data_IF_931172224615
#
_entry.id   IF_931172224615
#
_cell.length_a   1.000
_cell.length_b   1.000
_cell.length_c   1.000
_cell.angle_alpha   90.00
_cell.angle_beta   90.00
_cell.angle_gamma   90.00
#
_symmetry.space_group_name_H-M   'P 1'
#
loop_
_entity.id
_entity.type
_entity.pdbx_description
1 polymer ?
#
# COMPACT_ATOMS: atom_id res chain seq x y z
N UNK A 1 -2.22 12.83 4.40
CA UNK A 1 -2.49 11.61 3.61
C UNK A 1 -1.30 10.56 3.93
N UNK A 2 -1.89 9.71 4.91
CA UNK A 2 -1.21 8.52 5.17
C UNK A 2 -1.14 7.11 3.96
N UNK A 3 0.03 6.95 3.52
CA UNK A 3 0.25 5.68 3.17
C UNK A 3 0.91 5.03 3.14
N UNK A 4 1.34 3.59 3.74
CA UNK A 4 1.66 2.61 3.89
C UNK A 4 3.17 2.54 3.24
N UNK A 5 4.50 2.96 3.70
CA UNK A 5 5.93 2.68 3.03
C UNK A 5 6.02 1.51 2.27
N UNK A 6 5.22 0.15 2.39
CA UNK A 6 5.28 -0.56 1.78
C UNK A 6 5.04 -0.80 0.36
N UNK A 7 3.68 0.44 0.13
CA UNK A 7 2.75 0.36 -1.10
C UNK A 7 3.74 1.70 -2.03
N UNK A 8 4.91 2.55 -1.29
CA UNK A 8 5.17 3.71 -1.84
C UNK A 8 6.79 3.00 -2.04
N UNK A 9 7.45 1.94 -1.63
CA UNK A 9 8.47 1.30 -2.06
C UNK A 9 8.10 0.28 -3.47
N UNK A 10 6.84 0.04 -3.22
CA UNK A 10 6.22 -1.06 -4.12
C UNK A 10 6.14 0.32 -5.39
N UNK A 11 6.09 1.16 -5.78
CA UNK A 11 5.95 2.00 -6.43
C UNK A 11 7.00 2.50 -6.90
N UNK A 12 8.27 2.67 -5.96
CA UNK A 12 9.45 3.02 -6.65
C UNK A 12 10.42 1.68 -7.38
N UNK A 13 9.85 0.23 -7.11
CA UNK A 13 10.50 -0.41 -7.93
C UNK A 13 9.62 -0.69 -9.65
N UNK A 14 9.89 0.27 -9.82
CA UNK A 14 9.16 0.27 -11.14
C UNK A 14 10.48 -0.50 -12.20
N UNK A 15 9.63 -1.68 -12.63
CA UNK A 15 10.09 -2.40 -14.01
C UNK A 15 9.17 -2.05 -14.99
N UNK A 16 9.03 -2.37 -16.18
CA UNK A 16 8.09 -1.70 -17.72
C UNK A 16 7.32 -2.42 -17.36
N UNK A 17 7.20 -3.61 -16.64
CA UNK A 17 5.65 -3.87 -16.70
C UNK A 17 4.78 -3.45 -14.93
N UNK A 18 5.64 -2.83 -14.01
CA UNK A 18 4.50 -2.51 -13.01
C UNK A 18 4.16 -1.13 -12.71
N UNK A 19 2.70 -1.38 -13.46
CA UNK A 19 1.80 -0.06 -13.53
C UNK A 19 1.43 0.34 -11.95
N UNK A 20 0.49 1.70 -11.82
CA UNK A 20 -0.19 1.81 -10.96
C UNK A 20 -1.16 1.09 -10.55
N UNK A 21 -1.85 1.07 -12.02
CA UNK A 21 -3.17 0.26 -12.16
C UNK A 21 -3.20 -1.35 -11.87
N UNK A 22 -2.13 -2.17 -11.94
CA UNK A 22 -1.48 -3.20 -11.88
C UNK A 22 -1.49 -2.96 -10.34
N UNK A 23 -0.37 -2.01 -9.61
CA UNK A 23 -0.34 -2.29 -7.94
C UNK A 23 -1.56 -2.03 -7.32
N UNK A 24 -2.76 -1.25 -7.80
CA UNK A 24 -4.03 -1.28 -7.74
C UNK A 24 -5.41 -2.26 -7.51
N UNK A 25 -5.03 -3.24 -8.31
CA UNK A 25 -5.65 -4.27 -8.84
C UNK A 25 -4.88 -5.27 -7.46
N UNK A 26 -3.85 -5.26 -7.58
CA UNK A 26 -2.98 -6.08 -6.25
C UNK A 26 -3.22 -5.83 -5.21
N UNK A 27 -3.20 -4.69 -4.74
CA UNK A 27 -4.02 -4.40 -3.16
C UNK A 27 -5.23 -4.15 -3.15
N UNK A 28 -6.19 -3.99 -4.15
CA UNK A 28 -7.97 -4.86 -4.33
C UNK A 28 -7.97 -6.11 -3.74
N UNK A 29 -6.74 -6.94 -4.61
CA UNK A 29 -7.83 -8.24 -4.45
C UNK A 29 -7.29 -9.09 -2.99
N UNK A 30 -5.98 -8.57 -2.58
CA UNK A 30 -4.84 -8.65 -0.95
C UNK A 30 -6.35 -7.99 -0.33
N UNK A 31 -6.70 -7.14 -0.16
CA UNK A 31 -7.86 -6.49 0.71
C UNK A 31 -9.42 -7.10 0.76
N UNK A 32 -9.88 -7.45 -1.02
CA UNK A 32 -10.86 -8.69 -0.56
C UNK A 32 -11.18 -9.82 -0.13
N UNK A 33 -9.53 -10.48 -0.36
CA UNK A 33 -9.43 -11.50 0.48
C UNK A 33 -9.25 -11.38 1.77
N UNK A 34 -8.58 -11.15 2.38
CA UNK A 34 -8.39 -10.23 3.85
C UNK A 34 -10.23 -9.79 4.39
N UNK A 35 -10.60 -9.41 4.12
CA UNK A 35 -12.26 -9.06 3.71
C UNK A 35 -12.75 -10.32 4.39
N UNK A 36 -12.87 -11.18 2.98
CA UNK A 36 -13.34 -12.16 3.17
C UNK A 36 -13.42 -13.74 4.13
N UNK A 37 -12.08 -13.52 4.48
CA UNK A 37 -11.20 -14.50 5.54
C UNK A 37 -11.69 -13.72 6.59
N UNK A 38 -12.26 -12.51 7.15
CA UNK A 38 -12.73 -12.01 8.19
C UNK A 38 -13.91 -12.18 8.06
N UNK A 39 -14.87 -12.30 7.60
CA UNK A 39 -16.21 -12.88 6.79
C UNK A 39 -16.30 -14.26 7.33
N UNK A 40 -15.92 -15.04 6.66
CA UNK A 40 -15.98 -16.29 7.28
C UNK A 40 -15.45 -16.47 8.48
N UNK A 41 -14.49 -16.37 9.16
CA UNK A 41 -14.31 -16.60 10.51
C UNK A 41 -15.16 -16.01 11.23
N UNK A 42 -16.16 -14.38 11.36
CA UNK A 42 -17.27 -14.02 11.68
C UNK A 42 -18.20 -15.28 11.70
N UNK A 43 -19.05 -15.73 10.28
CA UNK A 43 -19.63 -16.87 10.27
C UNK A 43 -19.29 -17.93 10.89
N UNK A 44 -18.18 -18.44 11.05
CA UNK A 44 -18.13 -19.36 11.18
C UNK A 44 -17.98 -19.85 12.89
N UNK A 45 -17.84 -18.78 13.60
CA UNK A 45 -17.97 -18.00 15.29
C UNK A 45 -19.41 -17.92 15.16
N UNK A 46 -20.36 -18.13 14.92
CA UNK A 46 -21.73 -17.31 14.42
C UNK A 46 -22.66 -18.55 14.65
N UNK A 47 -22.07 -19.75 13.97
CA UNK A 47 -22.61 -20.91 13.28
C UNK A 47 -22.74 -21.72 14.80
N UNK A 48 -22.45 -21.79 15.71
CA UNK A 48 -22.45 -22.62 16.68
C UNK A 48 -23.43 -21.96 17.87
N UNK A 49 -23.93 -20.99 17.30
CA UNK A 49 -25.01 -20.37 18.68
C UNK A 49 -26.49 -20.41 17.35
N UNK A 50 -26.39 -20.30 16.13
CA UNK A 50 -27.58 -20.72 15.55
C UNK A 50 -28.07 -21.57 15.63
N UNK A 51 -27.43 -22.95 16.09
CA UNK A 51 -27.54 -24.02 16.06
C UNK A 51 -28.39 -24.58 17.53
N UNK A 52 -28.41 -23.80 18.22
CA UNK A 52 -28.55 -24.05 20.02
C UNK A 52 -30.22 -23.69 19.79
N UNK A 53 -31.14 -25.10 19.84
CA UNK A 53 -32.49 -24.97 19.79
C UNK A 53 -33.04 -24.60 21.25
N UNK A 54 -32.37 -24.49 22.35
CA UNK A 54 -32.68 -23.81 23.64
C UNK A 54 -32.77 -22.44 23.72
N UNK A 55 -32.30 -21.64 22.84
CA UNK A 55 -32.45 -20.10 22.75
C UNK A 55 -33.11 -19.62 21.36
N UNK A 56 -33.86 -18.90 21.30
CA UNK A 56 -34.22 -18.06 19.91
C UNK A 56 -32.66 -17.40 19.13
N UNK A 57 -33.03 -17.87 17.84
CA UNK A 57 -31.45 -17.44 17.16
C UNK A 57 -31.29 -16.16 17.54
N UNK A 58 -30.10 -15.23 17.53
CA UNK A 58 -29.74 -14.38 18.04
C UNK A 58 -29.46 -13.99 16.25
N UNK A 59 -29.89 -12.36 16.69
CA UNK A 59 -29.93 -11.29 15.63
C UNK A 59 -28.35 -10.85 15.14
N UNK A 60 -27.72 -11.94 14.20
CA UNK A 60 -26.63 -10.96 13.93
C UNK A 60 -26.42 -9.94 12.98
N UNK A 61 -25.48 -8.99 13.67
CA UNK A 61 -25.36 -8.11 12.45
C UNK A 61 -24.70 -8.60 11.27
N UNK A 62 -25.26 -7.87 10.22
CA UNK A 62 -24.71 -8.26 8.80
C UNK A 62 -23.42 -7.60 8.84
N UNK A 63 -21.88 -8.82 8.23
CA UNK A 63 -20.40 -7.95 8.08
C UNK A 63 -20.91 -7.24 7.48
N UNK A 64 -20.18 -5.51 7.41
CA UNK A 64 -19.57 -4.28 6.93
C UNK A 64 -19.37 -4.76 5.86
N UNK A 65 -19.79 -3.84 4.86
CA UNK A 65 -18.92 -3.82 3.34
C UNK A 65 -17.87 -3.51 3.13
N UNK A 66 -17.28 -3.89 2.02
CA UNK A 66 -15.62 -3.58 2.03
C UNK A 66 -15.43 -2.53 1.75
N UNK A 67 -14.14 -1.74 2.37
CA UNK A 67 -13.70 -0.77 2.88
C UNK A 67 -13.51 -0.18 1.33
N UNK A 68 -14.16 0.92 0.58
CA UNK A 68 -13.81 1.47 -0.85
C UNK A 68 -12.32 1.76 -1.02
N UNK A 69 -11.12 1.35 -1.80
CA UNK A 69 -10.06 1.84 -1.97
C UNK A 69 -9.88 2.92 -2.03
N UNK A 70 -8.80 3.84 -2.59
CA UNK A 70 -8.54 4.99 -2.77
C UNK A 70 -8.07 5.12 -3.90
N UNK A 71 -8.66 5.94 -5.20
CA UNK A 71 -8.79 5.67 -6.33
C UNK A 71 -7.18 5.55 -6.92
N UNK A 72 -7.03 5.01 -8.00
CA UNK A 72 -5.23 5.03 -8.24
C UNK A 72 -4.68 6.43 -8.49
N UNK A 73 -5.26 7.22 -9.03
CA UNK A 73 -4.97 8.66 -9.05
C UNK A 73 -4.19 9.02 -7.49
N UNK A 74 -4.79 8.74 -6.55
CA UNK A 74 -4.44 8.90 -5.26
C UNK A 74 -3.02 9.00 -5.01
N UNK A 75 -3.15 7.28 -5.32
CA UNK A 75 -1.61 6.32 -5.55
C UNK A 75 -0.57 7.38 -5.64
N UNK A 76 -0.54 7.90 -7.12
CA UNK A 76 -0.02 8.59 -7.75
C UNK A 76 0.48 10.12 -7.39
N UNK A 77 -0.68 10.90 -6.94
CA UNK A 77 -0.06 11.47 -6.21
C UNK A 77 0.60 11.69 -4.74
N UNK A 78 0.07 10.87 -3.93
CA UNK A 78 0.69 10.03 -3.07
C UNK A 78 2.72 10.18 -3.47
N UNK A 79 2.49 9.09 -3.84
CA UNK A 79 3.76 9.06 -4.60
C UNK A 79 4.46 9.94 -5.44
N UNK A 80 4.01 10.86 -5.96
CA UNK A 80 4.71 12.10 -6.63
C UNK A 80 4.84 13.18 -5.37
N UNK A 81 4.55 13.13 -4.56
CA UNK A 81 4.93 14.11 -3.16
C UNK A 81 6.12 13.51 -2.56
N UNK A 82 5.72 12.22 -2.33
CA UNK A 82 7.23 11.43 -1.69
C UNK A 82 8.25 11.68 -2.91
N UNK A 83 8.13 11.34 -4.11
CA UNK A 83 9.58 12.24 -4.94
C UNK A 83 10.00 13.70 -4.55
N UNK A 84 8.83 14.40 -4.66
CA UNK A 84 9.08 15.79 -4.28
C UNK A 84 9.96 16.27 -2.54
N UNK A 85 9.69 15.38 -1.90
CA UNK A 85 9.96 15.33 -0.43
C UNK A 85 11.41 15.41 -0.72
N UNK A 86 12.00 13.80 -1.45
CA UNK A 86 13.07 13.27 -1.23
C UNK A 86 14.25 14.25 -2.58
N UNK A 87 13.64 15.14 -3.25
CA UNK A 87 14.61 15.93 -4.17
C UNK A 87 15.65 16.07 -4.14
N UNK A 88 15.52 17.19 -2.53
CA UNK A 88 17.15 17.43 -2.14
C UNK A 88 17.76 16.86 -1.52
N UNK A 89 17.46 15.58 -1.06
CA UNK A 89 18.21 14.55 -0.70
C UNK A 89 18.70 13.63 -1.71
N UNK A 90 18.16 13.26 -2.75
CA UNK A 90 18.45 13.15 -4.01
C UNK A 90 19.50 14.09 -5.08
N UNK A 91 19.25 14.67 -5.06
CA UNK A 91 20.41 16.03 -5.37
C UNK A 91 21.41 15.96 -4.96
N UNK A 92 21.72 16.56 -3.68
CA UNK A 92 22.32 16.32 -2.94
C UNK A 92 23.11 15.32 -2.72
N UNK A 93 22.91 13.80 -2.77
CA UNK A 93 23.49 12.55 -3.13
C UNK A 93 24.28 12.68 -3.94
N UNK A 94 23.53 12.92 -5.43
CA UNK A 94 24.09 12.98 -6.73
C UNK A 94 25.35 13.97 -6.38
N UNK A 95 24.92 15.49 -6.54
CA UNK A 95 25.97 16.55 -5.77
C UNK A 95 27.23 16.18 -4.97
N UNK A 96 27.02 15.20 -4.05
CA UNK A 96 28.30 14.72 -3.12
C UNK A 96 29.14 13.91 -3.85
N UNK A 97 28.35 12.53 -4.60
CA UNK A 97 28.92 11.72 -5.42
C UNK A 97 30.32 11.86 -6.61
N UNK A 98 28.99 13.41 -7.44
CA UNK A 98 29.73 13.65 -8.41
C UNK A 98 30.30 15.26 -8.05
N UNK A 99 30.23 15.59 -6.92
CA UNK A 99 31.09 16.53 -6.65
C UNK A 99 32.56 16.02 -5.95
N UNK A 100 32.23 14.49 -5.45
CA UNK A 100 33.79 14.08 -4.85
C UNK A 100 34.41 13.85 -6.53
N UNK A 101 33.88 13.93 -7.22
CA UNK A 101 34.15 12.89 -8.73
C UNK A 101 35.20 14.19 -9.35
N UNK A 102 34.23 14.75 -9.43
CA UNK A 102 35.43 16.77 -9.90
C UNK A 102 36.37 17.49 -9.18
N UNK A 103 36.25 16.88 -8.05
CA UNK A 103 37.29 17.70 -7.52
C UNK A 103 38.39 16.52 -7.10
N UNK A 104 38.31 15.58 -7.63
CA UNK A 104 39.30 14.23 -7.83
C UNK A 104 40.57 14.63 -8.74
N UNK A 105 39.67 15.38 -10.42
CA UNK A 105 41.02 15.73 -11.36
C UNK A 105 41.40 17.16 -10.71
N UNK A 106 41.41 17.88 -9.99
CA UNK A 106 41.73 19.03 -9.73
C UNK A 106 42.78 19.11 -8.90
N UNK A 107 43.95 18.49 -9.52
CA UNK A 107 45.22 18.37 -9.04
C UNK A 107 45.81 19.05 -10.24
N UNK A 108 45.70 20.37 -10.16
CA UNK A 108 47.22 21.11 -10.80
C UNK A 108 48.59 20.66 -10.86
N UNK A 109 48.65 20.21 -11.70
CA UNK A 109 50.74 20.24 -11.96
C UNK A 109 50.70 21.41 -12.52
#
# INVERSE_FOLDING_TARGET
>A
YSCDYRVLRMMRERTLGNSVTQLYKKLSEEHSEAWTQRVLQYLTACEPFTRSTVIPPPVFAEPPPLPALPKPKWLLAVYARDVLMRLDEIKAKITSVFGSVLKMDSTKK
#
